data_IF_566216102554
#
_entry.id   IF_566216102554
#
_cell.length_a   1.000
_cell.length_b   1.000
_cell.length_c   1.000
_cell.angle_alpha   90.00
_cell.angle_beta   90.00
_cell.angle_gamma   90.00
#
_symmetry.space_group_name_H-M   'P 1'
#
loop_
_entity.id
_entity.type
_entity.pdbx_description
1 polymer ?
#
# COMPACT_ATOMS: atom_id res chain seq x y z
N UNK A 1 -0.36 -22.63 6.59
CA UNK A 1 0.92 -22.89 6.39
C UNK A 1 2.21 -21.89 7.12
N UNK A 2 3.11 -22.82 7.95
CA UNK A 2 4.42 -21.85 8.39
C UNK A 2 5.29 -20.78 7.37
N UNK A 3 5.46 -19.60 8.55
CA UNK A 3 6.10 -18.68 7.30
C UNK A 3 7.32 -19.08 6.90
N UNK A 4 8.06 -19.99 7.20
CA UNK A 4 8.86 -20.47 6.68
C UNK A 4 8.98 -21.24 5.49
N UNK A 5 7.67 -21.68 4.92
CA UNK A 5 7.29 -22.78 4.03
C UNK A 5 7.00 -21.28 3.10
N UNK A 6 6.82 -20.49 3.43
CA UNK A 6 6.15 -19.09 2.48
C UNK A 6 7.58 -18.66 1.89
N UNK A 7 8.14 -18.39 2.96
CA UNK A 7 9.50 -18.00 2.21
C UNK A 7 10.34 -18.27 1.14
N UNK A 8 10.53 -20.36 1.65
CA UNK A 8 10.51 -20.96 0.76
C UNK A 8 10.37 -21.37 -0.09
N UNK A 9 9.06 -21.05 -0.81
CA UNK A 9 8.10 -21.02 -2.06
C UNK A 9 8.30 -19.83 -2.63
N UNK A 10 8.78 -18.63 -2.03
CA UNK A 10 9.49 -17.35 -2.72
C UNK A 10 10.79 -17.70 -3.04
N UNK A 11 11.64 -18.59 -2.89
CA UNK A 11 13.18 -19.35 -3.10
C UNK A 11 14.13 -18.31 -2.23
N UNK A 12 13.90 -17.72 -0.95
CA UNK A 12 14.38 -17.19 0.59
C UNK A 12 14.42 -18.18 1.24
N UNK A 13 15.71 -18.46 2.14
CA UNK A 13 15.99 -18.83 2.94
C UNK A 13 16.82 -18.09 4.32
N UNK A 14 15.76 -17.77 4.90
CA UNK A 14 16.09 -16.84 6.13
C UNK A 14 16.84 -17.48 7.31
N UNK A 15 17.64 -17.26 7.78
CA UNK A 15 18.14 -17.78 8.59
C UNK A 15 18.58 -16.56 10.08
N UNK A 16 18.28 -16.60 11.29
CA UNK A 16 18.12 -15.61 12.14
C UNK A 16 19.34 -16.07 13.14
N UNK A 17 19.86 -14.85 13.89
CA UNK A 17 21.34 -15.28 14.40
C UNK A 17 21.35 -14.64 15.67
N UNK A 18 20.89 -14.83 16.41
CA UNK A 18 21.06 -13.68 17.79
C UNK A 18 22.38 -14.14 18.97
N UNK A 19 23.60 -12.86 19.07
CA UNK A 19 24.80 -13.05 19.52
C UNK A 19 24.16 -12.28 20.73
N UNK A 20 25.00 -12.68 22.00
CA UNK A 20 25.69 -11.48 22.99
C UNK A 20 26.38 -10.54 22.83
N UNK A 21 27.56 -10.97 21.86
CA UNK A 21 28.55 -10.21 21.68
C UNK A 21 28.66 -10.37 19.99
N UNK A 22 29.33 -8.42 20.30
CA UNK A 22 29.76 -8.14 18.36
C UNK A 22 31.42 -8.18 18.93
N UNK A 23 31.58 -9.16 18.10
CA UNK A 23 33.67 -9.18 17.80
C UNK A 23 34.34 -7.76 17.55
N UNK A 24 33.11 -7.60 16.36
CA UNK A 24 33.40 -6.21 15.26
C UNK A 24 33.76 -4.70 15.91
N UNK A 25 32.56 -4.79 16.83
CA UNK A 25 31.97 -3.60 17.06
C UNK A 25 30.96 -2.82 16.00
N UNK A 26 30.67 -3.76 14.69
CA UNK A 26 29.71 -3.39 13.71
C UNK A 26 28.77 -4.73 13.33
N UNK A 27 27.21 -4.48 13.68
CA UNK A 27 26.98 -5.45 13.52
C UNK A 27 26.80 -5.84 11.67
N UNK A 28 27.09 -4.96 10.93
CA UNK A 28 26.92 -5.51 9.44
C UNK A 28 27.92 -6.25 9.11
N UNK A 29 29.31 -5.64 9.78
CA UNK A 29 30.56 -6.52 9.41
C UNK A 29 30.73 -7.67 10.21
N UNK A 30 30.01 -7.78 11.21
CA UNK A 30 29.85 -9.32 11.89
C UNK A 30 28.71 -9.91 10.84
N UNK A 31 27.61 -9.53 10.53
CA UNK A 31 26.43 -10.03 9.72
C UNK A 31 27.11 -10.53 8.33
N UNK A 32 28.25 -9.47 7.59
CA UNK A 32 28.93 -10.25 6.81
C UNK A 32 29.75 -11.08 6.71
N UNK A 33 30.38 -11.30 7.89
CA UNK A 33 31.18 -11.94 8.11
C UNK A 33 30.56 -13.83 8.70
N UNK A 34 29.78 -13.12 9.17
CA UNK A 34 29.03 -15.11 9.58
C UNK A 34 28.41 -15.54 8.20
N UNK A 35 27.50 -14.51 7.52
CA UNK A 35 27.52 -15.15 6.15
C UNK A 35 28.56 -15.52 5.26
N UNK A 36 29.45 -14.77 5.21
CA UNK A 36 30.87 -15.81 4.49
C UNK A 36 31.32 -16.75 5.00
N UNK A 37 31.65 -17.36 6.44
CA UNK A 37 32.28 -18.19 7.44
C UNK A 37 31.22 -19.20 7.41
N UNK A 38 29.84 -19.24 7.07
CA UNK A 38 28.76 -20.13 7.40
C UNK A 38 28.48 -20.43 6.26
N UNK A 39 29.38 -20.17 4.26
CA UNK A 39 28.98 -20.60 3.13
C UNK A 39 27.51 -20.47 3.09
N UNK A 40 26.56 -19.27 3.50
CA UNK A 40 24.95 -18.91 3.25
C UNK A 40 24.98 -18.97 2.05
N UNK A 41 24.20 -19.77 1.50
CA UNK A 41 23.65 -19.32 -0.16
C UNK A 41 23.04 -18.00 -0.43
N UNK A 42 23.66 -17.47 -2.11
CA UNK A 42 23.52 -16.35 -2.78
C UNK A 42 21.45 -16.22 -2.65
N UNK A 43 21.05 -17.50 -2.35
CA UNK A 43 19.19 -17.39 -1.90
C UNK A 43 18.82 -16.93 -0.61
N UNK A 44 20.04 -16.98 0.67
CA UNK A 44 20.25 -17.10 1.49
C UNK A 44 19.62 -15.66 2.49
N UNK A 45 19.00 -15.01 3.38
CA UNK A 45 18.95 -13.79 4.27
C UNK A 45 19.60 -14.10 5.56
N UNK A 46 20.07 -13.50 5.68
CA UNK A 46 20.37 -13.69 7.18
C UNK A 46 20.20 -12.38 7.71
N UNK A 47 19.52 -12.89 8.84
CA UNK A 47 19.10 -11.47 9.90
C UNK A 47 19.96 -11.51 11.29
N UNK A 48 20.95 -10.95 11.43
CA UNK A 48 21.74 -11.40 12.99
C UNK A 48 21.11 -10.16 14.02
N UNK A 49 21.19 -10.45 15.36
CA UNK A 49 20.96 -9.30 16.32
C UNK A 49 21.87 -9.83 16.73
N UNK A 50 22.32 -8.53 17.47
CA UNK A 50 23.75 -8.52 18.33
C UNK A 50 23.68 -7.64 19.33
N UNK A 51 24.18 -8.13 20.36
CA UNK A 51 24.15 -7.00 21.69
C UNK A 51 25.20 -6.19 22.14
N UNK A 52 24.75 -5.09 22.29
CA UNK A 52 25.87 -3.89 22.67
C UNK A 52 26.05 -3.99 24.25
N UNK A 53 26.86 -3.12 24.68
CA UNK A 53 27.42 -2.94 25.77
C UNK A 53 26.26 -2.13 26.93
N UNK A 54 25.83 -1.60 26.14
CA UNK A 54 24.21 -0.97 26.65
C UNK A 54 23.15 -1.70 27.02
N UNK A 55 23.23 -3.25 26.82
CA UNK A 55 22.38 -4.02 26.72
C UNK A 55 21.11 -4.18 25.65
N UNK A 56 21.33 -3.18 24.90
CA UNK A 56 20.46 -3.06 23.54
C UNK A 56 20.97 -3.93 22.35
N UNK A 57 19.93 -4.63 21.79
CA UNK A 57 20.24 -5.73 20.37
C UNK A 57 19.92 -4.20 19.10
N UNK A 58 21.29 -4.82 18.44
CA UNK A 58 21.43 -4.11 17.18
C UNK A 58 20.95 -5.06 16.37
N UNK A 59 19.98 -4.86 14.86
CA UNK A 59 20.00 -5.23 14.01
C UNK A 59 20.70 -5.19 12.45
N UNK A 60 21.17 -6.81 12.16
CA UNK A 60 21.86 -6.30 10.81
C UNK A 60 21.44 -7.33 9.57
N UNK A 61 21.34 -6.67 8.49
CA UNK A 61 20.71 -7.56 7.53
C UNK A 61 21.84 -7.89 6.50
N UNK A 62 21.85 -9.54 6.27
CA UNK A 62 22.76 -9.66 4.75
C UNK A 62 22.18 -10.64 4.00
N UNK A 63 22.23 -9.83 2.93
CA UNK A 63 21.65 -10.85 1.89
C UNK A 63 22.45 -11.76 0.54
N UNK A 64 22.13 -12.78 0.24
CA UNK A 64 22.77 -13.27 -0.99
C UNK A 64 22.53 -12.37 -1.79
N UNK A 65 23.42 -12.40 -3.39
CA UNK A 65 23.26 -11.70 -4.29
C UNK A 65 21.88 -12.13 -5.57
N UNK A 66 21.57 -13.23 -5.30
CA UNK A 66 20.24 -13.68 -5.71
C UNK A 66 19.54 -13.36 -5.34
N UNK A 67 19.07 -12.39 -4.45
CA UNK A 67 17.52 -12.14 -3.51
C UNK A 67 17.45 -10.21 -4.68
N UNK A 68 15.99 -10.43 -4.71
CA UNK A 68 15.35 -9.24 -4.76
C UNK A 68 14.83 -9.09 -3.93
N UNK A 69 15.19 -7.98 -3.13
CA UNK A 69 14.17 -7.49 -1.72
C UNK A 69 13.50 -6.40 -1.99
N UNK A 70 12.66 -6.19 -0.60
CA UNK A 70 11.63 -5.17 -0.95
C UNK A 70 12.30 -4.07 -0.92
N UNK A 71 11.79 -2.52 -1.44
CA UNK A 71 12.38 -1.24 -0.69
C UNK A 71 12.05 -1.20 0.69
N UNK A 72 11.24 -1.71 1.46
CA UNK A 72 10.33 -1.35 2.57
C UNK A 72 11.62 -2.32 3.63
N UNK A 73 12.47 -3.48 3.33
CA UNK A 73 13.42 -3.75 3.79
C UNK A 73 14.45 -3.02 5.11
N UNK A 74 14.64 -1.93 4.79
CA UNK A 74 15.09 -0.66 6.19
C UNK A 74 14.28 -0.77 6.95
N UNK A 75 12.85 -0.51 6.42
CA UNK A 75 11.78 0.02 7.74
C UNK A 75 11.67 -1.75 8.47
N UNK A 76 11.60 -2.81 8.20
CA UNK A 76 11.31 -3.84 8.50
C UNK A 76 12.54 -3.96 9.14
N UNK A 77 14.12 -3.54 9.29
CA UNK A 77 14.71 -3.70 10.32
C UNK A 77 14.73 -2.97 11.27
N UNK A 78 14.65 -1.82 11.18
CA UNK A 78 14.23 -1.09 12.26
C UNK A 78 13.00 -1.32 13.35
N UNK A 79 12.04 -2.00 12.70
CA UNK A 79 11.15 -2.44 13.12
C UNK A 79 11.39 -3.63 14.28
N UNK A 80 12.14 -4.70 13.46
CA UNK A 80 12.88 -5.78 13.99
C UNK A 80 13.61 -5.22 15.58
N UNK A 81 14.55 -4.55 15.30
CA UNK A 81 15.27 -3.65 16.37
C UNK A 81 14.60 -2.82 17.20
N UNK A 82 13.56 -2.55 17.69
CA UNK A 82 12.64 -2.06 18.13
C UNK A 82 12.03 -3.37 19.00
N UNK A 83 11.58 -4.36 18.12
CA UNK A 83 10.74 -5.29 18.76
C UNK A 83 11.43 -6.27 19.50
N UNK A 84 13.03 -6.31 19.16
CA UNK A 84 13.91 -7.35 20.18
C UNK A 84 14.53 -6.59 21.55
N UNK A 85 14.46 -4.80 21.14
CA UNK A 85 14.41 -4.66 22.53
C UNK A 85 13.14 -4.69 23.11
N UNK A 86 12.43 -4.46 22.99
CA UNK A 86 11.07 -4.21 23.71
C UNK A 86 10.67 -5.62 24.11
N UNK A 87 10.62 -7.04 23.27
CA UNK A 87 10.23 -8.29 23.66
C UNK A 87 11.51 -9.46 23.55
N UNK A 88 11.74 -9.93 22.34
CA UNK A 88 13.02 -10.34 22.50
C UNK A 88 13.03 -10.99 20.85
N UNK A 89 14.45 -11.16 20.87
CA UNK A 89 15.06 -11.31 19.19
C UNK A 89 13.97 -12.76 18.71
N UNK A 90 13.83 -13.25 19.28
CA UNK A 90 13.20 -14.69 18.56
C UNK A 90 11.67 -14.27 18.02
N UNK A 91 11.03 -13.60 18.53
CA UNK A 91 10.27 -13.06 18.58
C UNK A 91 9.92 -12.07 17.04
N UNK A 92 10.90 -10.93 17.22
CA UNK A 92 11.41 -9.97 16.55
C UNK A 92 11.79 -10.51 14.96
N UNK A 93 12.28 -11.72 15.16
CA UNK A 93 12.28 -12.42 13.92
C UNK A 93 11.48 -13.02 13.25
N UNK A 94 10.14 -13.61 13.66
CA UNK A 94 9.09 -13.98 13.34
C UNK A 94 8.30 -12.91 12.28
N UNK A 95 8.24 -11.65 13.46
CA UNK A 95 7.57 -10.86 13.09
C UNK A 95 8.04 -9.94 11.68
N UNK A 96 9.22 -10.24 11.92
CA UNK A 96 10.21 -9.58 10.62
C UNK A 96 10.27 -10.87 9.41
N UNK A 97 10.12 -11.91 9.56
CA UNK A 97 9.86 -12.82 8.35
C UNK A 97 7.96 -13.02 7.70
N UNK A 98 7.02 -12.65 8.53
CA UNK A 98 6.08 -12.11 8.11
C UNK A 98 5.95 -11.07 7.33
N UNK A 99 6.21 -10.00 7.72
CA UNK A 99 6.38 -8.47 7.58
C UNK A 99 7.24 -8.68 5.70
N UNK A 100 8.39 -9.65 6.00
CA UNK A 100 8.94 -9.14 4.85
C UNK A 100 7.92 -10.39 3.48
N UNK A 101 7.56 -11.35 3.76
CA UNK A 101 6.43 -12.04 2.97
C UNK A 101 5.47 -11.27 2.57
N UNK A 102 5.03 -10.38 3.33
CA UNK A 102 3.62 -9.55 3.03
C UNK A 102 4.01 -7.97 2.03
N UNK A 103 5.65 -7.63 2.21
CA UNK A 103 6.43 -6.73 1.05
C UNK A 103 6.61 -7.21 -0.14
N UNK A 104 7.00 -8.69 -0.12
CA UNK A 104 7.22 -9.70 -1.10
C UNK A 104 6.20 -9.45 -2.06
N UNK A 105 5.51 -10.01 -1.77
CA UNK A 105 3.44 -10.20 -1.69
C UNK A 105 3.16 -8.77 -2.37
N UNK A 106 3.18 -7.84 -1.93
CA UNK A 106 3.07 -6.27 -2.08
C UNK A 106 3.38 -6.04 -3.36
N UNK A 107 4.83 -6.42 -3.47
CA UNK A 107 5.99 -6.18 -4.97
C UNK A 107 5.23 -6.31 -6.01
N UNK A 108 5.30 -8.22 -6.01
CA UNK A 108 4.72 -9.07 -6.64
C UNK A 108 3.34 -8.41 -7.27
N UNK A 109 2.73 -7.36 -6.66
CA UNK A 109 1.18 -7.54 -7.45
C UNK A 109 1.78 -5.76 -8.27
N UNK A 110 1.62 -5.93 -9.36
CA UNK A 110 1.56 -4.42 -9.96
C UNK A 110 0.42 -3.77 -9.16
N UNK A 111 1.17 -2.85 -9.09
CA UNK A 111 0.28 -2.01 -7.85
C UNK A 111 -0.15 -0.77 -8.52
N UNK A 112 -1.88 -0.86 -8.79
CA UNK A 112 -2.58 0.43 -9.04
C UNK A 112 -2.46 1.51 -7.77
N UNK A 113 -0.89 2.01 -8.08
CA UNK A 113 -0.65 2.83 -6.55
C UNK A 113 -1.53 3.89 -6.96
N UNK A 114 -2.73 3.65 -5.66
CA UNK A 114 -3.86 4.83 -5.95
C UNK A 114 -3.23 5.99 -5.24
N UNK A 115 -2.09 6.43 -5.76
CA UNK A 115 -1.44 8.02 -5.27
C UNK A 115 -1.84 8.88 -6.05
N UNK A 116 -2.15 8.60 -7.20
CA UNK A 116 -3.10 9.33 -8.45
C UNK A 116 -4.14 9.02 -8.42
N UNK A 117 -4.80 8.57 -8.19
CA UNK A 117 -6.54 8.74 -8.04
C UNK A 117 -7.07 9.98 -8.29
N UNK A 118 -7.47 10.61 -9.40
CA UNK A 118 -7.55 11.83 -9.69
C UNK A 118 -9.09 12.39 -9.21
N UNK A 119 -9.23 12.74 -7.84
CA UNK A 119 -10.50 13.20 -7.45
C UNK A 119 -11.27 14.07 -8.13
N UNK A 120 -10.22 15.00 -8.60
CA UNK A 120 -10.54 16.47 -9.12
C UNK A 120 -11.56 15.83 -10.61
N UNK A 121 -11.17 15.05 -11.43
CA UNK A 121 -11.42 14.79 -12.26
C UNK A 121 -13.40 13.62 -12.37
N UNK A 122 -13.44 13.30 -10.96
CA UNK A 122 -14.82 12.65 -11.11
C UNK A 122 -15.44 14.14 -10.19
N UNK A 123 -14.85 14.80 -9.12
CA UNK A 123 -15.63 15.96 -9.25
C UNK A 123 -16.36 16.91 -10.13
N UNK A 124 -15.45 17.01 -11.55
CA UNK A 124 -15.61 17.93 -12.30
C UNK A 124 -16.52 17.01 -13.10
N UNK A 125 -16.53 15.96 -13.26
CA UNK A 125 -17.12 14.99 -13.78
C UNK A 125 -18.82 14.96 -13.31
N UNK A 126 -18.73 14.71 -12.22
CA UNK A 126 -20.29 14.91 -11.09
C UNK A 126 -20.94 16.29 -11.25
N UNK A 127 -19.95 17.28 -11.06
CA UNK A 127 -20.48 18.45 -11.02
C UNK A 127 -20.74 18.57 -12.24
N UNK A 128 -20.51 18.46 -13.51
CA UNK A 128 -20.89 18.66 -15.13
C UNK A 128 -21.71 17.85 -15.25
N UNK A 129 -22.28 16.43 -14.87
CA UNK A 129 -23.13 15.78 -15.11
C UNK A 129 -24.45 17.05 -14.23
N UNK A 130 -24.47 16.63 -13.58
CA UNK A 130 -25.31 17.44 -12.59
C UNK A 130 -25.84 18.82 -13.11
N UNK A 131 -24.91 19.79 -13.99
CA UNK A 131 -25.60 20.59 -14.32
C UNK A 131 -26.37 20.73 -15.79
N UNK A 132 -25.58 19.80 -16.26
CA UNK A 132 -25.95 19.06 -17.78
C UNK A 132 -27.80 18.65 -17.66
N UNK A 133 -28.08 17.48 -16.55
CA UNK A 133 -29.15 17.39 -15.48
C UNK A 133 -30.16 18.66 -15.45
N UNK A 134 -30.06 19.59 -14.92
CA UNK A 134 -30.18 20.76 -14.56
C UNK A 134 -30.30 21.51 -16.02
N UNK A 135 -29.58 21.95 -16.71
CA UNK A 135 -29.95 22.20 -18.18
C UNK A 135 -30.88 21.71 -19.06
N UNK A 136 -30.93 20.39 -18.86
CA UNK A 136 -31.80 19.58 -19.89
C UNK A 136 -33.29 19.40 -18.78
N UNK A 137 -33.86 19.99 -18.13
CA UNK A 137 -34.72 19.57 -16.98
C UNK A 137 -35.70 21.47 -17.98
N UNK A 138 -34.81 22.56 -17.85
CA UNK A 138 -35.27 23.42 -18.47
C UNK A 138 -35.60 23.65 -19.89
N UNK A 139 -34.98 22.70 -20.26
CA UNK A 139 -34.96 22.53 -22.07
C UNK A 139 -35.90 21.43 -22.62
N UNK A 140 -37.11 21.82 -23.56
CA UNK A 140 -37.96 20.95 -24.14
C UNK A 140 -36.88 19.97 -24.93
N UNK A 141 -37.58 18.11 -24.72
CA UNK A 141 -36.61 17.40 -24.50
C UNK A 141 -36.77 16.98 -26.40
N UNK A 142 -38.12 17.65 -27.33
CA UNK A 142 -38.37 17.95 -28.82
C UNK A 142 -37.72 19.38 -29.41
N UNK A 143 -37.89 19.73 -29.23
CA UNK A 143 -37.72 21.55 -29.53
C UNK A 143 -36.00 22.25 -30.01
N UNK A 144 -35.57 21.52 -28.17
CA UNK A 144 -34.57 22.48 -27.51
C UNK A 144 -34.11 23.73 -27.09
N UNK A 145 -35.23 24.53 -26.99
CA UNK A 145 -35.97 25.93 -26.60
C UNK A 145 -35.96 25.78 -25.13
N UNK A 146 -36.09 26.70 -24.16
CA UNK A 146 -36.07 27.08 -22.93
C UNK A 146 -37.81 27.23 -22.85
N UNK A 147 -37.78 26.24 -21.86
CA UNK A 147 -39.46 26.00 -21.63
C UNK A 147 -39.55 27.02 -20.61
N UNK A 148 -41.13 27.74 -20.91
CA UNK A 148 -41.74 29.26 -20.22
C UNK A 148 -42.38 28.38 -18.70
N UNK A 149 -42.58 29.68 -17.51
CA UNK A 149 -43.09 28.75 -16.43
C UNK A 149 -43.96 29.84 -16.30
N UNK A 150 -45.43 28.69 -17.15
CA UNK A 150 -46.87 29.20 -16.80
C UNK A 150 -47.51 29.36 -15.69
N UNK A 151 -48.45 29.71 -15.19
CA UNK A 151 -49.04 29.46 -13.96
C UNK A 151 -50.47 29.34 -14.04
N UNK A 152 -50.81 27.63 -13.95
CA UNK A 152 -52.07 27.22 -14.07
C UNK A 152 -52.86 27.26 -12.84
N UNK A 153 -54.14 26.95 -12.70
CA UNK A 153 -55.15 26.73 -11.77
C UNK A 153 -54.42 25.82 -10.78
N UNK A 154 -54.09 24.96 -10.87
CA UNK A 154 -53.47 23.96 -10.62
C UNK A 154 -51.93 23.77 -9.78
N UNK A 155 -51.35 24.65 -10.25
CA UNK A 155 -49.52 24.89 -10.17
C UNK A 155 -49.04 25.69 -11.14
N UNK A 156 -47.48 25.13 -11.08
CA UNK A 156 -46.45 25.87 -12.02
C UNK A 156 -46.59 24.80 -13.23
N UNK A 157 -46.93 24.90 -14.30
CA UNK A 157 -46.68 24.23 -15.28
C UNK A 157 -45.46 24.83 -16.52
N UNK A 158 -44.46 24.08 -16.92
CA UNK A 158 -43.62 24.34 -17.68
C UNK A 158 -43.76 23.74 -19.96
N UNK A 159 -44.19 25.08 -20.41
CA UNK A 159 -44.82 24.61 -21.40
C UNK A 159 -43.03 25.05 -22.84
N UNK A 160 -42.92 24.32 -23.57
CA UNK A 160 -42.24 24.69 -25.20
C UNK A 160 -43.06 25.60 -26.19
N UNK A 161 -43.10 26.63 -26.38
CA UNK A 161 -43.78 28.04 -27.28
C UNK A 161 -43.84 27.24 -28.56
N UNK A 162 -42.86 26.23 -28.70
CA UNK A 162 -43.05 25.73 -30.10
C UNK A 162 -43.93 24.35 -31.06
N UNK A 163 -43.56 23.48 -29.83
CA UNK A 163 -44.04 22.04 -29.81
C UNK A 163 -45.09 21.91 -29.07
N UNK A 164 -45.65 22.99 -27.97
CA UNK A 164 -46.92 22.79 -27.01
C UNK A 164 -46.25 21.45 -25.95
N UNK A 165 -45.15 20.85 -25.83
CA UNK A 165 -44.68 20.19 -24.83
C UNK A 165 -45.04 20.69 -23.50
N UNK A 166 -46.05 20.14 -22.63
CA UNK A 166 -46.26 20.62 -21.26
C UNK A 166 -45.28 19.99 -20.20
N UNK A 167 -44.81 19.68 -19.39
CA UNK A 167 -44.18 19.59 -18.20
C UNK A 167 -44.73 19.89 -17.08
N UNK A 168 -45.73 19.03 -16.10
CA UNK A 168 -46.45 19.44 -14.77
C UNK A 168 -45.66 18.96 -13.72
N UNK A 169 -45.05 19.82 -13.12
CA UNK A 169 -44.50 19.24 -11.63
C UNK A 169 -45.62 19.64 -10.72
N UNK A 170 -45.74 18.16 -10.35
CA UNK A 170 -47.22 18.18 -8.76
C UNK A 170 -45.77 18.63 -7.55
#
# INVERSE_FOLDING_TARGET
MGYIAALEAQNIQLVYLASWRDPFSDPKRYAAEVFRVWGLSERTLLLVFVRDENRRWHVAIQAGSALTLPGKLEELRKKAETEANRVRPGYAAIQFASGLLAALLEAERPGISAKNFPWKLVVLGGLGLFLLLLLARRICPRCGRPLRRVRSVSGIIWVCSRCRYARASL
#
